data_IF_160979482587
#
_entry.id   IF_160979482587
#
_cell.length_a   1.000
_cell.length_b   1.000
_cell.length_c   1.000
_cell.angle_alpha   90.00
_cell.angle_beta   90.00
_cell.angle_gamma   90.00
#
_symmetry.space_group_name_H-M   'P 1'
#
loop_
_entity.id
_entity.type
_entity.pdbx_description
1 polymer ?
#
# COMPACT_ATOMS: atom_id res chain seq x y z
N UNK A 1 -2.35 -10.98 -2.54
CA UNK A 1 -0.87 -9.94 -2.61
C UNK A 1 -0.52 -10.34 -0.94
N UNK A 2 0.10 -10.75 -0.47
CA UNK A 2 0.80 -10.29 0.93
C UNK A 2 1.35 -8.85 0.62
N UNK A 3 2.22 -8.52 2.38
CA UNK A 3 2.69 -7.15 1.90
C UNK A 3 3.95 -7.28 1.76
N UNK A 4 4.95 -8.01 1.42
CA UNK A 4 5.60 -8.31 0.42
C UNK A 4 5.85 -8.28 -0.67
N UNK A 5 4.68 -9.16 -1.42
CA UNK A 5 4.53 -8.75 -2.64
C UNK A 5 3.74 -7.40 -3.03
N UNK A 6 3.01 -7.05 -2.42
CA UNK A 6 2.73 -5.89 -2.31
C UNK A 6 3.74 -4.42 -2.90
N UNK A 7 4.50 -5.00 -1.99
CA UNK A 7 5.48 -3.94 -1.59
C UNK A 7 6.71 -3.77 -2.76
N UNK A 8 7.17 -5.35 -3.86
CA UNK A 8 7.21 -5.40 -4.77
C UNK A 8 6.93 -4.70 -5.79
N UNK A 9 5.63 -5.09 -6.51
CA UNK A 9 4.38 -5.02 -6.75
C UNK A 9 4.80 -3.53 -7.33
N UNK A 10 4.68 -2.70 -6.06
CA UNK A 10 3.97 -1.40 -5.94
C UNK A 10 5.21 -0.33 -5.88
N UNK A 11 6.66 -1.13 -5.59
CA UNK A 11 7.33 -0.17 -5.40
C UNK A 11 7.63 0.83 -4.52
N UNK A 12 6.77 0.41 -3.04
CA UNK A 12 6.74 0.69 -2.13
C UNK A 12 7.16 -0.18 -0.99
N UNK A 13 8.23 0.59 0.05
CA UNK A 13 8.31 -0.90 1.00
C UNK A 13 7.43 -0.74 2.50
N UNK A 14 7.36 -2.74 2.37
CA UNK A 14 6.67 -2.44 3.62
C UNK A 14 6.15 -2.09 4.59
N UNK A 15 7.51 -1.18 5.37
CA UNK A 15 7.00 -0.35 6.31
C UNK A 15 6.44 1.16 5.63
N UNK A 16 6.58 1.36 4.83
CA UNK A 16 5.65 2.49 4.31
C UNK A 16 4.17 1.99 3.91
N UNK A 17 3.85 0.92 3.58
CA UNK A 17 2.70 0.69 3.39
C UNK A 17 1.68 0.36 4.81
N UNK A 18 2.36 -0.13 5.48
CA UNK A 18 1.91 -0.28 7.03
C UNK A 18 1.70 1.46 7.37
N UNK A 19 2.36 2.01 7.21
CA UNK A 19 2.12 3.85 7.35
C UNK A 19 1.20 4.10 7.25
N UNK A 20 0.94 4.00 5.59
CA UNK A 20 -0.13 4.42 4.91
C UNK A 20 -1.30 4.05 5.44
N UNK A 21 -1.64 2.58 5.86
CA UNK A 21 -2.89 1.77 6.36
C UNK A 21 -2.71 2.64 7.63
N UNK A 22 -2.09 2.61 8.64
CA UNK A 22 -2.21 3.64 9.63
C UNK A 22 -2.48 4.56 9.62
N UNK A 23 -2.59 5.92 8.71
CA UNK A 23 -2.99 6.70 8.63
C UNK A 23 -4.75 6.73 8.13
N UNK A 24 -5.01 6.03 7.42
CA UNK A 24 -6.23 5.75 6.80
C UNK A 24 -5.96 6.17 5.33
N UNK A 25 -4.66 6.15 4.72
CA UNK A 25 -4.67 6.48 3.08
C UNK A 25 -4.88 5.25 2.22
N UNK A 26 -5.07 4.05 2.89
CA UNK A 26 -5.13 2.99 2.21
C UNK A 26 -5.68 2.39 2.99
N UNK A 27 -6.88 1.17 2.63
CA UNK A 27 -7.05 0.02 3.38
C UNK A 27 -6.92 -1.34 2.43
N UNK A 28 -6.37 -2.37 3.26
CA UNK A 28 -6.02 -3.72 2.53
C UNK A 28 -7.55 -4.41 3.25
N UNK A 29 -7.54 -5.59 2.36
CA UNK A 29 -8.62 -6.42 2.72
C UNK A 29 -8.35 -7.00 3.78
N UNK A 30 -9.08 -7.66 4.23
CA UNK A 30 -8.52 -8.83 5.39
C UNK A 30 -8.93 -10.09 5.12
N UNK A 31 -8.48 -11.21 4.86
CA UNK A 31 -8.80 -12.44 4.73
C UNK A 31 -9.05 -13.24 6.18
N UNK A 32 -9.02 -15.10 6.17
CA UNK A 32 -9.20 -15.78 7.15
C UNK A 32 -8.26 -15.48 7.89
N UNK A 33 -8.17 -14.91 9.15
CA UNK A 33 -7.33 -15.17 10.65
C UNK A 33 -6.74 -13.85 10.31
N UNK A 34 -7.04 -12.79 9.76
CA UNK A 34 -6.54 -11.77 9.61
C UNK A 34 -5.63 -11.09 8.99
N UNK A 35 -4.87 -11.89 7.77
CA UNK A 35 -3.84 -11.67 6.88
C UNK A 35 -4.51 -10.39 6.06
N UNK A 36 -3.00 -9.24 6.36
CA UNK A 36 -3.72 -8.75 5.17
C UNK A 36 -3.24 -9.12 3.43
N UNK A 37 -4.46 -8.98 2.93
CA UNK A 37 -4.38 -8.96 1.43
C UNK A 37 -4.64 -7.87 0.52
N UNK A 38 -3.53 -8.14 -0.23
CA UNK A 38 -3.72 -6.69 -1.23
C UNK A 38 -3.87 -7.19 -2.70
N UNK A 39 -5.14 -6.69 -3.16
CA UNK A 39 -5.58 -6.94 -4.10
C UNK A 39 -4.47 -5.98 -5.65
N UNK A 40 -5.13 -6.20 -6.56
CA UNK A 40 -4.85 -5.64 -8.05
C UNK A 40 -5.28 -4.05 -7.76
N UNK A 41 -6.62 -3.38 -7.02
CA UNK A 41 -6.96 -2.21 -6.90
C UNK A 41 -5.92 -1.72 -6.00
N UNK A 42 -5.78 -2.18 -4.75
CA UNK A 42 -4.63 -2.02 -3.80
C UNK A 42 -3.28 -1.20 -4.44
N UNK A 43 -3.04 -2.08 -5.05
CA UNK A 43 -1.49 -2.42 -5.95
C UNK A 43 -1.54 -0.79 -6.83
N UNK A 44 -2.91 -0.92 -7.47
CA UNK A 44 -2.86 0.89 -8.37
C UNK A 44 -2.73 1.81 -7.67
N UNK A 45 -3.76 1.79 -6.14
CA UNK A 45 -3.76 3.01 -5.06
C UNK A 45 -2.23 3.25 -4.86
N UNK A 46 -1.52 2.13 -4.01
CA UNK A 46 0.17 2.04 -4.18
C UNK A 46 1.36 2.76 -5.10
N UNK A 47 0.84 2.06 -6.18
CA UNK A 47 1.19 2.79 -7.60
C UNK A 47 1.22 4.55 -7.51
N UNK A 48 0.15 5.26 -7.46
CA UNK A 48 -0.57 5.90 -7.50
C UNK A 48 0.21 6.80 -6.85
N UNK A 49 0.08 6.04 -5.38
CA UNK A 49 1.07 7.66 -3.83
C UNK A 49 2.16 7.71 -4.24
N UNK A 50 3.02 6.67 -4.73
CA UNK A 50 4.51 6.28 -5.03
C UNK A 50 4.05 7.59 -5.91
N UNK A 51 3.75 7.39 -6.75
CA UNK A 51 4.17 8.88 -8.11
C UNK A 51 3.66 10.26 -7.60
N UNK A 52 2.95 10.28 -7.13
CA UNK A 52 2.45 11.67 -6.48
C UNK A 52 3.26 11.92 -5.46
N UNK A 53 4.02 11.34 -4.80
CA UNK A 53 5.14 11.11 -3.44
C UNK A 53 6.43 11.95 -4.63
N UNK A 54 6.74 11.10 -5.64
CA UNK A 54 7.84 11.20 -6.35
C UNK A 54 7.85 12.63 -7.39
N UNK A 55 6.23 13.12 -7.11
CA UNK A 55 6.11 14.60 -8.14
C UNK A 55 6.18 15.79 -7.16
N UNK A 56 6.24 14.97 -5.57
CA UNK A 56 6.69 16.28 -4.40
C UNK A 56 5.19 16.25 -4.02
N UNK A 57 4.39 15.58 -3.68
CA UNK A 57 2.97 15.86 -3.22
C UNK A 57 2.97 15.26 -1.97
N UNK A 58 2.59 16.53 -0.72
CA UNK A 58 2.60 16.15 0.52
C UNK A 58 1.81 15.20 0.74
N UNK A 59 2.56 13.66 1.50
CA UNK A 59 1.63 12.57 1.90
C UNK A 59 1.44 12.90 3.45
N UNK A 60 0.62 12.55 3.91
CA UNK A 60 0.90 12.21 5.34
C UNK A 60 0.74 10.77 6.00
#
# INVERSE_FOLDING_TARGET
MNIGEAARASGISAKMIRHYEAIGLISAGRGANHYRVYSQADIAELRFIRHARDLGFPLQ
#
